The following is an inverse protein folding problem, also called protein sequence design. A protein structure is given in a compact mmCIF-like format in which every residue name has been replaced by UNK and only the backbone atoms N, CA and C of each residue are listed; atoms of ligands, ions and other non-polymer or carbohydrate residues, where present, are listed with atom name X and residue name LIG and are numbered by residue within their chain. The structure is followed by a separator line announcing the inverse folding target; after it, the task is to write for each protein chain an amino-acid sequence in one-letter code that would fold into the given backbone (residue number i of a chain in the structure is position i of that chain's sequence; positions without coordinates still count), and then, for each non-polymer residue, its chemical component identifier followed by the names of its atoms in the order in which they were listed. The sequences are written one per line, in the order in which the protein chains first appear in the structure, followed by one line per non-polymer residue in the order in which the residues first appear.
data_IF_910833183974
#
_entry.id   IF_910833183974
#
_cell.length_a   1.000
_cell.length_b   1.000
_cell.length_c   1.000
_cell.angle_alpha   90.00
_cell.angle_beta   90.00
_cell.angle_gamma   90.00
#
_symmetry.space_group_name_H-M   'P 1'
#
loop_
_entity.id
_entity.type
_entity.pdbx_description
1 polymer ?
#
# COMPACT_ATOMS: atom_id res chain seq x y z
N UNK A 1 1.49 -40.13 -9.52
CA UNK A 1 2.96 -40.25 -9.93
C UNK A 1 2.95 -38.78 -10.10
N UNK A 2 4.45 -38.35 -10.12
CA UNK A 2 5.02 -36.93 -10.34
C UNK A 2 5.61 -35.83 -9.36
N UNK A 3 5.01 -36.02 -8.17
CA UNK A 3 5.14 -35.03 -6.50
C UNK A 3 6.37 -35.60 -6.24
N UNK A 4 7.12 -35.21 -5.44
CA UNK A 4 8.78 -34.97 -4.84
C UNK A 4 8.38 -35.88 -3.53
N UNK A 5 9.51 -36.82 -3.20
CA UNK A 5 9.02 -38.07 -2.30
C UNK A 5 9.07 -37.32 -0.73
N UNK A 6 8.01 -37.66 -0.21
CA UNK A 6 8.26 -36.68 1.26
C UNK A 6 8.14 -37.99 2.17
N UNK A 7 9.59 -37.70 3.54
CA UNK A 7 9.49 -38.80 4.48
C UNK A 7 9.54 -38.17 5.37
N UNK A 8 8.68 -38.52 6.93
CA UNK A 8 9.11 -37.97 7.62
C UNK A 8 9.42 -39.34 9.01
N UNK A 9 9.72 -38.98 10.03
CA UNK A 9 9.49 -40.45 11.22
C UNK A 9 8.17 -40.09 12.02
N UNK A 10 7.95 -41.13 12.46
CA UNK A 10 7.02 -40.64 13.78
C UNK A 10 7.55 -41.40 15.10
N UNK A 11 6.89 -41.45 16.26
CA UNK A 11 6.70 -42.29 17.25
C UNK A 11 5.53 -43.08 17.11
N UNK A 12 4.82 -42.56 16.77
CA UNK A 12 3.32 -43.38 16.79
C UNK A 12 2.98 -43.53 15.17
N UNK A 13 2.28 -44.68 15.28
CA UNK A 13 1.71 -45.15 14.38
C UNK A 13 0.18 -44.48 13.72
N UNK A 14 -0.53 -44.07 14.68
CA UNK A 14 -1.30 -42.87 14.40
C UNK A 14 -0.83 -41.63 13.75
N UNK A 15 -0.02 -41.17 14.52
CA UNK A 15 0.64 -39.89 13.82
C UNK A 15 1.09 -39.91 12.34
N UNK A 16 1.81 -41.02 12.09
CA UNK A 16 1.96 -40.94 10.67
C UNK A 16 1.10 -40.92 9.71
N UNK A 17 -0.18 -42.06 9.74
CA UNK A 17 -1.39 -41.89 9.23
C UNK A 17 -1.67 -40.35 9.18
N UNK A 18 -1.92 -40.02 10.38
CA UNK A 18 -2.46 -38.49 10.28
C UNK A 18 -2.05 -37.60 9.44
N UNK A 19 -0.82 -37.65 9.57
CA UNK A 19 0.88 -36.86 8.46
C UNK A 19 0.25 -37.22 7.05
N UNK A 20 0.13 -38.55 6.78
CA UNK A 20 -0.19 -39.21 5.05
C UNK A 20 -1.40 -38.45 4.60
N UNK A 21 -2.06 -38.80 5.26
CA UNK A 21 -3.66 -38.38 4.95
C UNK A 21 -3.84 -36.36 4.81
N UNK A 22 -3.32 -35.75 5.70
CA UNK A 22 -3.01 -34.37 5.78
C UNK A 22 -2.09 -33.73 4.46
N UNK A 23 -1.23 -34.45 4.52
CA UNK A 23 -0.23 -34.44 3.18
C UNK A 23 -0.72 -34.33 1.73
N UNK A 24 -1.21 -35.71 2.37
CA UNK A 24 -1.99 -35.80 0.14
C UNK A 24 -2.97 -34.94 0.51
N UNK A 25 -4.07 -34.50 1.63
CA UNK A 25 -4.90 -33.42 0.94
C UNK A 25 -4.05 -32.13 1.05
N UNK A 26 -3.05 -31.93 1.31
CA UNK A 26 -2.38 -30.58 0.89
C UNK A 26 -2.04 -30.67 -1.08
N UNK A 27 -1.26 -31.93 -1.19
CA UNK A 27 -0.93 -31.85 -1.98
C UNK A 27 -2.59 -31.97 -3.57
N UNK A 28 -3.55 -32.67 -3.15
CA UNK A 28 -4.77 -32.44 -3.59
C UNK A 28 -5.24 -31.05 -3.77
N UNK A 29 -4.75 -30.24 -2.98
CA UNK A 29 -5.05 -28.72 -2.95
C UNK A 29 -4.60 -27.76 -3.36
N UNK A 30 -3.81 -28.48 -3.66
CA UNK A 30 -2.46 -27.26 -3.81
C UNK A 30 -1.33 -26.50 -3.03
N UNK A 31 -2.32 -26.67 -1.61
CA UNK A 31 -1.07 -25.66 -0.92
C UNK A 31 0.10 -26.50 -0.67
N UNK A 32 0.41 -27.69 -0.51
CA UNK A 32 1.24 -28.24 -0.47
C UNK A 32 2.65 -27.43 -0.97
N UNK A 33 2.73 -26.82 -2.10
CA UNK A 33 3.45 -26.23 -3.16
C UNK A 33 3.58 -24.89 -2.49
N UNK A 34 2.48 -24.20 -2.43
CA UNK A 34 2.47 -22.92 -2.04
C UNK A 34 3.29 -22.53 -0.65
N UNK A 35 2.95 -23.71 0.35
CA UNK A 35 4.01 -23.56 1.78
C UNK A 35 5.30 -23.97 1.43
N UNK A 36 5.90 -24.39 0.46
CA UNK A 36 7.08 -25.21 0.00
C UNK A 36 7.82 -23.79 -0.47
N UNK A 37 7.29 -23.16 -1.39
CA UNK A 37 7.68 -22.01 -1.76
C UNK A 37 7.42 -20.72 -1.05
N UNK A 38 6.67 -20.68 -0.36
CA UNK A 38 7.16 -19.74 0.70
C UNK A 38 8.28 -19.95 1.89
N UNK A 39 8.62 -21.10 2.10
CA UNK A 39 9.82 -21.25 3.02
C UNK A 39 11.42 -20.79 2.17
N UNK A 40 11.14 -21.23 0.65
CA UNK A 40 12.29 -20.57 -0.32
C UNK A 40 12.04 -19.29 -0.34
N UNK A 41 11.72 -18.53 -0.29
CA UNK A 41 11.53 -16.80 -0.43
C UNK A 41 11.54 -16.25 0.68
N UNK A 42 12.24 -15.20 0.10
CA UNK A 42 11.86 -14.50 1.67
C UNK A 42 11.01 -12.98 1.33
N UNK A 43 10.95 -11.91 2.22
CA UNK A 43 10.16 -10.47 1.71
C UNK A 43 11.18 -9.94 0.98
N UNK A 44 12.68 -9.73 1.03
CA UNK A 44 13.04 -9.18 0.38
C UNK A 44 13.12 -9.04 -1.44
N UNK A 45 12.95 -10.82 -1.60
CA UNK A 45 12.89 -11.17 -3.04
C UNK A 45 11.78 -10.81 -3.66
N UNK A 46 10.44 -11.09 -2.99
CA UNK A 46 8.98 -10.24 -2.87
C UNK A 46 8.87 -8.96 -3.91
N UNK A 47 9.36 -8.40 -2.56
CA UNK A 47 9.63 -6.56 -2.82
C UNK A 47 10.47 -6.38 -4.07
N UNK A 48 11.70 -6.87 -4.20
CA UNK A 48 12.68 -6.71 -5.44
C UNK A 48 11.20 -7.20 -6.87
N UNK A 49 11.04 -7.99 -6.78
CA UNK A 49 10.14 -8.74 -7.75
C UNK A 49 9.60 -7.41 -8.16
N UNK A 50 8.17 -7.21 -6.81
CA UNK A 50 7.48 -6.66 -7.17
C UNK A 50 7.71 -5.33 -7.88
N UNK A 51 9.02 -4.56 -7.29
CA UNK A 51 9.04 -3.54 -7.85
C UNK A 51 9.46 -3.61 -9.71
N UNK A 52 10.57 -4.53 -9.62
CA UNK A 52 10.87 -4.42 -11.28
C UNK A 52 9.99 -4.42 -12.19
N UNK A 53 8.55 -5.55 -11.41
CA UNK A 53 7.23 -6.09 -12.49
C UNK A 53 6.50 -5.41 -12.84
N UNK A 54 5.86 -4.92 -11.43
CA UNK A 54 4.71 -4.30 -11.58
C UNK A 54 4.52 -2.94 -11.02
N UNK A 55 5.42 -2.38 -10.40
CA UNK A 55 5.70 -0.71 -10.09
C UNK A 55 6.07 0.01 -11.43
N UNK A 56 6.28 -0.35 -12.79
CA UNK A 56 6.33 0.35 -14.10
C UNK A 56 4.99 1.15 -14.71
N UNK A 57 3.79 -0.01 -14.02
CA UNK A 57 2.67 0.89 -14.59
C UNK A 57 1.92 1.60 -14.09
N UNK A 58 2.80 2.41 -12.38
CA UNK A 58 2.06 3.47 -12.13
C UNK A 58 2.54 4.47 -12.14
N UNK A 59 2.43 5.96 -11.74
CA UNK A 59 2.73 6.57 -11.75
C UNK A 59 4.06 7.12 -11.03
N UNK A 60 5.31 7.98 -11.38
CA UNK A 60 6.58 8.10 -10.69
C UNK A 60 6.47 8.53 -9.72
N UNK A 61 5.52 9.43 -8.98
CA UNK A 61 5.31 9.69 -7.89
C UNK A 61 4.78 8.58 -6.87
N UNK A 62 3.80 7.45 -7.46
CA UNK A 62 3.11 6.59 -6.55
C UNK A 62 4.60 5.37 -6.51
N UNK A 63 5.54 5.45 -7.70
CA UNK A 63 6.69 4.10 -7.52
C UNK A 63 7.66 4.91 -6.80
N UNK A 64 7.76 5.89 -6.46
CA UNK A 64 8.82 6.79 -5.07
C UNK A 64 8.55 6.01 -3.74
N UNK A 65 7.29 6.38 -4.04
CA UNK A 65 6.38 6.30 -2.35
C UNK A 65 6.72 4.65 -1.88
N UNK A 66 5.84 3.60 -3.34
CA UNK A 66 6.32 2.53 -2.70
C UNK A 66 7.49 2.09 -2.37
N UNK A 67 8.40 2.25 -3.06
CA UNK A 67 9.93 1.62 -2.99
C UNK A 67 10.11 2.19 -1.29
N UNK A 68 10.18 3.18 -0.93
CA UNK A 68 9.90 4.02 0.00
C UNK A 68 10.10 2.82 1.07
N UNK A 69 8.62 3.30 1.00
CA UNK A 69 7.69 2.31 2.12
C UNK A 69 7.99 0.66 2.08
N UNK A 70 8.96 0.24 0.74
CA UNK A 70 8.95 -1.55 0.85
C UNK A 70 10.44 -1.19 1.03
N UNK A 71 11.37 -0.41 1.14
CA UNK A 71 12.29 -0.38 1.96
C UNK A 71 12.30 -0.05 3.31
N UNK A 72 11.08 0.27 3.90
CA UNK A 72 11.27 0.86 5.55
C UNK A 72 10.45 -0.85 6.09
N UNK A 73 9.58 -1.71 5.19
CA UNK A 73 9.17 -3.11 5.21
C UNK A 73 10.68 -4.26 5.35
N UNK A 74 11.31 -3.63 4.23
CA UNK A 74 12.71 -4.94 3.78
C UNK A 74 14.05 -4.53 5.10
N UNK A 75 13.79 -3.57 5.57
CA UNK A 75 14.86 -3.41 7.37
C UNK A 75 14.06 -4.20 8.22
N UNK A 76 12.67 -4.42 8.45
CA UNK A 76 11.83 -5.23 9.56
C UNK A 76 11.97 -6.72 9.45
N UNK A 77 11.57 -6.91 7.91
CA UNK A 77 11.21 -8.50 7.70
C UNK A 77 11.78 -9.04 6.29
N UNK A 78 13.09 -8.25 5.99
CA UNK A 78 13.34 -8.33 4.94
C UNK A 78 14.05 -10.10 4.29
N UNK A 79 14.92 -10.59 5.55
CA UNK A 79 14.82 -11.64 5.36
C UNK A 79 14.50 -12.68 6.28
N UNK A 80 13.45 -12.64 6.51
CA UNK A 80 12.52 -13.88 6.95
C UNK A 80 11.38 -14.26 5.39
N UNK A 81 11.70 -15.68 5.90
CA UNK A 81 10.89 -16.12 4.70
C UNK A 81 9.51 -16.14 4.79
N UNK A 82 8.67 -15.96 3.62
CA UNK A 82 7.49 -15.74 3.46
C UNK A 82 6.50 -16.49 4.23
N UNK A 83 6.79 -17.97 4.65
CA UNK A 83 6.06 -18.44 5.67
C UNK A 83 6.32 -18.09 6.97
N UNK A 84 6.91 -17.09 7.57
CA UNK A 84 7.33 -16.96 8.87
C UNK A 84 6.61 -15.35 8.96
N UNK A 85 5.68 -14.59 7.99
CA UNK A 85 5.44 -13.25 8.07
C UNK A 85 3.63 -13.37 8.50
N UNK A 86 4.00 -13.69 9.64
CA UNK A 86 2.40 -13.69 10.31
C UNK A 86 1.65 -12.54 10.34
N UNK A 87 0.59 -12.06 10.48
CA UNK A 87 -0.30 -10.89 11.11
C UNK A 87 0.42 -10.52 12.64
N UNK A 88 0.46 -11.28 13.43
CA UNK A 88 1.05 -10.84 14.57
C UNK A 88 2.19 -10.10 14.39
N UNK A 89 3.51 -10.61 13.62
CA UNK A 89 4.42 -9.96 13.09
C UNK A 89 4.71 -8.71 12.78
N UNK A 90 3.26 -8.64 11.66
CA UNK A 90 3.12 -6.99 10.48
C UNK A 90 2.53 -6.01 11.79
N UNK A 91 1.79 -6.64 12.91
CA UNK A 91 0.91 -5.71 14.10
C UNK A 91 2.14 -5.33 14.33
N UNK A 92 3.24 -6.43 14.84
CA UNK A 92 4.50 -5.67 15.75
C UNK A 92 5.45 -4.56 15.23
N UNK A 93 5.62 -4.70 14.27
CA UNK A 93 6.34 -3.88 13.03
C UNK A 93 5.82 -3.02 12.90
N UNK A 94 4.19 -2.58 12.73
CA UNK A 94 3.53 -1.56 12.54
C UNK A 94 3.65 -1.01 14.08
N UNK A 95 3.55 -1.12 15.13
CA UNK A 95 3.48 -0.76 16.32
C UNK A 95 5.04 -0.08 16.91
N UNK A 96 5.71 -0.79 15.96
CA UNK A 96 7.27 -0.33 15.84
C UNK A 96 7.67 1.02 15.10
N UNK A 97 7.00 0.98 14.15
CA UNK A 97 6.61 2.13 13.09
C UNK A 97 6.42 3.40 13.65
N UNK A 98 5.01 3.02 14.29
CA UNK A 98 4.02 4.21 15.06
C UNK A 98 5.24 5.02 15.50
N UNK A 99 5.97 4.31 16.71
CA UNK A 99 6.77 4.99 17.63
C UNK A 99 7.84 5.81 17.05
N UNK A 100 8.42 5.08 16.38
CA UNK A 100 9.85 5.75 15.33
C UNK A 100 9.37 7.36 14.93
N UNK A 101 10.07 8.03 15.61
CA UNK A 101 9.95 9.60 14.58
C UNK A 101 10.60 9.57 13.35
N UNK A 102 9.68 10.47 12.60
CA UNK A 102 10.08 11.03 11.19
C UNK A 102 11.66 11.82 10.88
N UNK A 103 12.08 12.20 10.31
CA UNK A 103 13.16 12.95 9.73
C UNK A 103 12.38 14.50 10.16
N UNK A 104 11.06 14.78 10.15
CA UNK A 104 10.16 15.72 10.32
C UNK A 104 10.24 15.87 12.13
N UNK A 105 10.80 15.39 12.76
CA UNK A 105 10.69 15.15 13.94
C UNK A 105 9.07 14.95 14.65
N UNK A 106 8.11 14.05 13.71
CA UNK A 106 6.65 13.61 14.10
C UNK A 106 6.71 12.43 14.00
N UNK A 107 5.90 11.47 15.24
CA UNK A 107 5.67 10.52 14.91
C UNK A 107 4.51 10.31 13.97
N UNK A 108 4.52 9.15 13.19
CA UNK A 108 3.68 8.93 11.87
C UNK A 108 2.19 8.64 12.67
N UNK A 109 1.51 9.52 11.32
CA UNK A 109 -0.26 8.95 12.22
C UNK A 109 -0.88 8.07 11.61
N UNK A 110 -1.62 7.68 12.30
CA UNK A 110 -2.61 6.75 11.92
C UNK A 110 -3.33 6.57 10.21
N UNK A 111 -3.33 7.36 9.84
CA UNK A 111 -3.62 7.42 7.92
C UNK A 111 -2.58 7.18 7.79
N UNK A 112 -0.88 7.42 7.83
CA UNK A 112 0.26 7.20 7.24
C UNK A 112 0.72 5.66 7.58
N UNK A 113 0.14 5.07 8.53
CA UNK A 113 0.45 3.67 9.28
C UNK A 113 -0.31 2.81 8.59
N UNK A 114 -1.92 3.24 8.00
CA UNK A 114 -2.24 2.54 6.98
C UNK A 114 -1.83 2.32 5.73
N UNK A 115 -1.25 3.53 5.18
CA UNK A 115 -0.65 3.13 3.71
C UNK A 115 0.33 2.54 3.80
N UNK A 116 1.38 2.61 5.15
CA UNK A 116 2.51 1.28 5.36
C UNK A 116 1.81 0.11 4.87
N UNK A 117 0.78 0.03 5.38
CA UNK A 117 0.10 -1.41 5.47
C UNK A 117 -0.49 -2.44 4.45
N UNK A 118 -1.21 -0.99 3.61
CA UNK A 118 -1.91 -1.00 1.86
C UNK A 118 -0.53 -1.60 1.28
N UNK A 119 0.65 -0.68 1.05
CA UNK A 119 1.87 -1.01 0.10
C UNK A 119 2.35 -2.80 0.68
N UNK A 120 2.33 -2.99 1.99
CA UNK A 120 2.58 -4.62 2.17
C UNK A 120 1.31 -5.45 2.01
N UNK A 121 0.03 -4.96 1.54
CA UNK A 121 -0.75 -6.09 1.06
C UNK A 121 -0.86 -5.79 -0.57
N UNK A 122 -0.69 -5.06 -1.24
CA UNK A 122 -0.54 -5.03 -2.43
C UNK A 122 0.94 -6.04 -3.22
N UNK A 123 2.16 -6.02 -2.22
CA UNK A 123 2.86 -6.92 -2.73
C UNK A 123 2.53 -8.36 -2.41
N UNK A 124 2.11 -8.85 -0.67
CA UNK A 124 1.44 -9.65 -0.68
C UNK A 124 0.51 -10.21 -1.37
N UNK A 125 -0.47 -9.51 -2.37
CA UNK A 125 -1.45 -10.18 -2.85
C UNK A 125 -0.67 -10.23 -4.26
N UNK A 126 0.21 -9.67 -4.64
CA UNK A 126 0.64 -9.80 -6.35
C UNK A 126 1.38 -11.45 -5.71
N UNK A 127 2.02 -11.89 -4.32
CA UNK A 127 2.38 -13.22 -4.33
C UNK A 127 1.66 -14.20 -4.20
N UNK A 128 0.51 -13.33 -3.68
CA UNK A 128 -0.86 -14.77 -3.56
C UNK A 128 -1.18 -15.09 -4.87
N UNK A 129 -1.78 -13.95 -6.20
CA UNK A 129 -2.37 -14.13 -6.97
C UNK A 129 -1.16 -14.45 -7.92
N UNK A 130 -0.14 -13.67 -8.42
CA UNK A 130 0.45 -14.00 -10.09
C UNK A 130 1.35 -14.95 -9.54
N UNK A 131 2.31 -15.35 -8.22
CA UNK A 131 3.42 -16.27 -8.28
C UNK A 131 3.44 -17.27 -7.70
N UNK A 132 2.11 -17.13 -6.56
CA UNK A 132 1.85 -18.35 -5.81
C UNK A 132 2.77 -18.97 -5.12
N UNK A 133 3.47 -17.94 -4.62
CA UNK A 133 4.77 -18.27 -3.64
C UNK A 133 4.28 -18.22 -2.15
N UNK A 134 2.83 -17.61 -1.75
CA UNK A 134 2.21 -17.72 -0.39
C UNK A 134 1.02 -18.46 -0.42
N UNK A 135 0.26 -18.78 0.00
CA UNK A 135 -1.30 -19.20 -0.16
C UNK A 135 -2.06 -18.20 0.47
N UNK A 136 -2.04 -17.27 0.79
CA UNK A 136 -3.04 -16.13 1.63
C UNK A 136 -2.29 -14.86 1.87
N UNK A 137 -2.56 -13.96 1.85
CA UNK A 137 -2.66 -12.53 2.26
C UNK A 137 -2.68 -12.48 4.10
N UNK A 138 -1.22 -12.09 4.62
CA UNK A 138 -1.38 -12.33 5.94
C UNK A 138 -1.51 -10.90 6.78
N UNK A 139 -1.94 -9.79 5.51
CA UNK A 139 -2.22 -8.42 5.86
C UNK A 139 -3.53 -8.09 5.76
N UNK A 140 -4.70 -9.42 5.58
CA UNK A 140 -5.91 -9.22 5.00
C UNK A 140 -6.76 -9.76 6.40
N UNK A 141 -5.90 -9.99 7.28
CA UNK A 141 -6.50 -10.35 8.76
C UNK A 141 -6.06 -9.17 10.27
N UNK A 142 -5.57 -7.97 9.19
CA UNK A 142 -5.18 -7.00 10.33
C UNK A 142 -6.25 -5.80 10.50
N UNK A 143 -6.61 -5.70 11.15
CA UNK A 143 -7.52 -4.38 11.20
C UNK A 143 -6.97 -2.79 11.36
N UNK A 144 -7.72 -2.26 10.31
CA UNK A 144 -7.27 -0.84 9.94
C UNK A 144 -7.20 0.17 11.06
N UNK A 145 -6.12 0.65 11.35
CA UNK A 145 -6.11 2.01 12.53
C UNK A 145 -7.32 2.94 12.16
N UNK A 146 -8.12 3.40 13.13
CA UNK A 146 -9.12 4.58 13.15
C UNK A 146 -8.32 5.42 12.88
N UNK A 147 -8.64 6.48 11.17
CA UNK A 147 -8.02 7.91 10.97
C UNK A 147 -8.75 9.03 11.91
N UNK A 148 -7.81 10.03 12.25
CA UNK A 148 -8.53 11.48 12.59
C UNK A 148 -9.48 11.70 11.19
N UNK A 149 -10.97 12.51 11.61
CA UNK A 149 -11.46 12.93 10.67
C UNK A 149 -10.49 14.32 10.14
N UNK A 150 -10.83 14.22 8.71
CA UNK A 150 -9.92 16.00 8.12
C UNK A 150 -10.23 17.03 8.56
N UNK A 151 -9.31 17.62 8.13
CA UNK A 151 -9.74 19.46 8.79
C UNK A 151 -11.14 19.64 7.93
N UNK A 152 -12.28 20.24 8.68
CA UNK A 152 -13.41 20.73 8.09
C UNK A 152 -13.61 21.71 8.48
N UNK A 153 -12.34 22.73 8.22
CA UNK A 153 -12.52 24.72 7.95
C UNK A 153 -12.82 24.38 6.58
N UNK A 154 -13.94 25.77 6.74
CA UNK A 154 -14.91 26.79 5.86
C UNK A 154 -13.86 27.82 6.20
N UNK A 155 -13.38 28.69 4.89
CA UNK A 155 -13.34 30.50 4.77
C UNK A 155 -14.83 30.68 5.99
N UNK A 156 -14.38 32.13 6.41
CA UNK A 156 -15.90 32.50 6.33
C UNK A 156 -15.79 33.62 5.02
N UNK A 157 -17.05 34.59 5.39
CA UNK A 157 -16.85 35.74 4.26
C UNK A 157 -16.11 36.76 4.12
N UNK A 158 -15.09 37.00 5.18
CA UNK A 158 -14.48 37.88 5.41
C UNK A 158 -13.06 37.17 5.25
N UNK A 159 -12.71 36.24 5.50
CA UNK A 159 -12.09 35.38 5.11
C UNK A 159 -11.55 35.60 3.77
N UNK A 160 -12.86 35.12 3.01
CA UNK A 160 -12.74 34.88 1.62
C UNK A 160 -12.70 36.08 0.54
N UNK A 161 -13.00 37.41 1.05
CA UNK A 161 -13.12 38.95 0.62
C UNK A 161 -11.15 38.92 0.55
N UNK A 162 -10.67 39.04 1.68
CA UNK A 162 -9.11 39.03 2.12
C UNK A 162 -8.48 38.02 1.29
N UNK A 163 -8.93 36.89 1.15
CA UNK A 163 -8.29 35.85 0.02
C UNK A 163 -8.31 36.01 -1.53
N UNK A 164 -8.96 36.66 -1.97
CA UNK A 164 -9.72 37.19 -3.07
C UNK A 164 -8.56 38.98 -3.15
N UNK A 165 -9.22 39.17 -2.78
CA UNK A 165 -8.31 40.71 -2.59
C UNK A 165 -6.55 40.10 -2.44
N UNK A 166 -5.73 39.48 -1.60
CA UNK A 166 -4.68 39.66 -2.02
C UNK A 166 -4.43 38.40 -3.14
N UNK A 167 -5.07 37.79 -3.47
CA UNK A 167 -4.86 36.96 -4.95
C UNK A 167 -4.51 38.10 -6.15
N UNK A 168 -5.16 39.25 -6.35
CA UNK A 168 -5.00 40.83 -7.08
C UNK A 168 -3.45 40.82 -7.29
N UNK A 169 -3.19 41.03 -6.04
CA UNK A 169 -2.02 41.99 -5.56
C UNK A 169 -0.68 41.07 -5.73
N UNK A 170 -0.98 39.69 -6.00
CA UNK A 170 -0.15 38.87 -6.53
C UNK A 170 0.53 39.30 -7.58
N UNK A 171 2.48 38.68 -7.54
CA UNK A 171 3.20 39.06 -8.56
C UNK A 171 2.95 37.96 -9.48
N UNK A 172 2.06 36.63 -9.17
CA UNK A 172 1.59 35.82 -10.00
C UNK A 172 0.30 36.10 -10.89
N UNK A 173 -0.08 36.28 -11.89
CA UNK A 173 -1.09 37.05 -12.58
C UNK A 173 -2.44 35.86 -12.97
N UNK A 174 -1.47 34.88 -13.29
CA UNK A 174 -2.66 33.37 -12.57
C UNK A 174 -3.56 33.28 -11.61
N UNK A 175 -3.09 33.85 -11.12
CA UNK A 175 -3.48 33.17 -9.00
C UNK A 175 -4.55 33.65 -9.24
N UNK A 176 -5.42 34.69 -8.83
CA UNK A 176 -6.51 35.30 -9.00
C UNK A 176 -7.99 34.30 -9.80
N UNK A 177 -7.35 34.23 -10.83
CA UNK A 177 -8.43 33.35 -11.64
C UNK A 177 -8.08 31.54 -11.17
N UNK A 178 -6.85 31.04 -10.85
CA UNK A 178 -6.98 29.92 -10.40
C UNK A 178 -7.99 29.91 -8.83
N UNK A 179 -7.40 30.50 -8.17
CA UNK A 179 -8.23 30.42 -7.29
C UNK A 179 -9.96 30.84 -6.97
N UNK A 180 -10.31 32.08 -7.63
CA UNK A 180 -12.09 31.94 -8.69
C UNK A 180 -12.29 30.48 -9.02
N UNK A 181 -11.71 30.34 -9.78
CA UNK A 181 -11.85 28.87 -10.36
C UNK A 181 -12.33 27.68 -9.31
N UNK A 182 -10.83 27.78 -8.60
CA UNK A 182 -10.70 26.75 -6.89
C UNK A 182 -12.41 26.84 -6.46
N UNK A 183 -12.32 27.85 -5.92
CA UNK A 183 -13.74 28.13 -5.21
C UNK A 183 -15.17 27.87 -5.72
N UNK A 184 -15.37 28.06 -7.34
CA UNK A 184 -16.43 28.02 -7.60
C UNK A 184 -16.49 26.58 -8.55
N UNK A 185 -15.53 25.74 -9.07
CA UNK A 185 -15.82 24.53 -8.95
C UNK A 185 -15.75 23.34 -8.23
N UNK A 186 -14.50 23.81 -7.03
CA UNK A 186 -14.09 22.79 -6.35
C UNK A 186 -13.12 21.70 -7.09
N UNK A 187 -12.49 21.74 -8.45
CA UNK A 187 -11.63 21.64 -8.40
C UNK A 187 -10.41 21.14 -8.11
N UNK A 188 -9.74 20.02 -8.47
CA UNK A 188 -8.22 19.70 -7.85
C UNK A 188 -7.23 21.09 -8.76
N UNK A 189 -6.19 21.68 -7.76
CA UNK A 189 -4.93 22.25 -7.79
C UNK A 189 -4.25 21.96 -9.66
N UNK A 190 -4.28 20.81 -10.01
CA UNK A 190 -3.32 20.05 -10.97
C UNK A 190 -4.65 20.17 -12.03
N UNK A 191 -6.14 19.96 -11.87
CA UNK A 191 -6.89 20.13 -13.05
C UNK A 191 -7.06 21.87 -13.33
N UNK A 192 -7.01 22.86 -12.29
CA UNK A 192 -7.23 23.97 -12.83
C UNK A 192 -6.06 24.09 -13.27
N UNK A 193 -4.42 23.77 -13.14
CA UNK A 193 -3.60 24.21 -13.72
C UNK A 193 -3.17 23.37 -14.91
N UNK A 194 -3.80 22.48 -15.58
CA UNK A 194 -3.87 21.77 -16.82
C UNK A 194 -4.79 22.24 -17.70
N UNK A 195 -5.73 23.13 -17.61
CA UNK A 195 -6.87 23.51 -18.01
C UNK A 195 -6.43 24.51 -19.06
N UNK A 196 -7.20 23.77 -20.34
CA UNK A 196 -6.51 24.82 -21.55
C UNK A 196 -7.14 25.36 -22.37
N UNK A 197 -7.50 26.50 -22.91
CA UNK A 197 -8.79 26.80 -23.96
C UNK A 197 -9.19 25.75 -24.84
N UNK A 198 -8.86 25.17 -25.54
CA UNK A 198 -9.14 24.13 -25.96
C UNK A 198 -10.59 23.16 -25.38
N UNK A 199 -10.40 23.10 -24.19
CA UNK A 199 -11.05 22.60 -22.61
C UNK A 199 -12.10 23.12 -22.72
N UNK A 200 -12.25 24.19 -23.21
CA UNK A 200 -13.07 25.16 -22.36
C UNK A 200 -14.30 25.84 -23.21
N UNK A 201 -15.52 25.91 -22.90
CA UNK A 201 -16.51 26.26 -23.49
C UNK A 201 -16.98 27.62 -23.37
N UNK A 202 -17.13 28.48 -23.28
CA UNK A 202 -17.52 30.06 -23.10
C UNK A 202 -19.38 30.00 -23.46
N UNK A 203 -19.60 29.46 -24.56
CA UNK A 203 -20.82 29.67 -24.90
C UNK A 203 -21.52 28.67 -23.91
N UNK A 204 -21.05 27.36 -23.28
CA UNK A 204 -21.95 26.03 -23.05
C UNK A 204 -21.87 26.67 -21.45
N UNK A 205 -20.77 27.17 -20.95
CA UNK A 205 -19.98 27.20 -19.79
C UNK A 205 -19.74 26.15 -19.22
N UNK A 206 -18.91 25.38 -20.07
CA UNK A 206 -17.93 24.29 -19.74
C UNK A 206 -16.81 24.41 -19.62
N UNK A 207 -15.85 23.63 -18.87
CA UNK A 207 -14.70 23.37 -18.57
C UNK A 207 -14.18 21.97 -18.20
#
# INVERSE_FOLDING_TARGET
KGYPRQTATFSRKTDAKLWAQQTESSIRSGKYFRQAEAKKHNFSELADRYIKTMLGSKSLNVQVQYAQQLKVWCSMIGELALAEITPALISECRDRLAKKVTSRGRVRSNASLNRYIAVLSSVMSVGVREWQWIEENPVSKLRKLKESKGRERLLSEEELDRLLEATKQSANKDLHTAVVLALSTGARKMEIWGLRWRDVDLNEGLA
#
